data_IF_620152113126
#
_entry.id   IF_620152113126
#
_cell.length_a   1.000
_cell.length_b   1.000
_cell.length_c   1.000
_cell.angle_alpha   90.00
_cell.angle_beta   90.00
_cell.angle_gamma   90.00
#
_symmetry.space_group_name_H-M   'P 1'
#
loop_
_entity.id
_entity.type
_entity.pdbx_description
1 polymer ?
#
# COMPACT_ATOMS: atom_id res chain seq x y z
N UNK A 1 4.69 62.70 56.35
CA UNK A 1 5.38 61.87 55.84
C UNK A 1 5.29 62.19 54.41
N UNK A 2 6.40 62.80 53.82
CA UNK A 2 7.78 62.36 53.91
C UNK A 2 8.61 60.89 52.47
N UNK A 3 8.65 61.78 51.38
CA UNK A 3 8.38 60.73 50.51
C UNK A 3 10.22 60.02 50.50
N UNK A 4 10.63 59.29 49.00
CA UNK A 4 11.22 57.52 49.59
C UNK A 4 12.95 57.55 49.25
N UNK A 5 13.36 56.84 49.21
CA UNK A 5 14.59 56.25 47.98
C UNK A 5 14.37 55.18 47.23
N UNK A 6 14.20 55.09 46.21
CA UNK A 6 15.43 55.09 45.31
C UNK A 6 16.67 53.85 45.28
N UNK A 7 16.44 53.84 44.00
CA UNK A 7 17.84 53.22 43.28
C UNK A 7 18.93 52.09 44.07
N UNK A 8 18.87 51.19 43.18
CA UNK A 8 20.34 50.41 43.10
C UNK A 8 20.20 50.27 41.52
N UNK A 9 21.17 50.67 40.92
CA UNK A 9 21.87 50.88 39.63
C UNK A 9 22.70 49.87 39.73
N UNK A 10 22.93 49.05 38.67
CA UNK A 10 24.12 48.28 38.39
C UNK A 10 24.57 48.54 37.14
N UNK A 11 25.46 49.28 36.88
CA UNK A 11 26.41 49.56 35.83
C UNK A 11 27.99 50.19 36.28
N UNK A 12 29.21 49.60 35.53
CA UNK A 12 29.08 50.63 34.44
C UNK A 12 30.25 49.30 33.30
N UNK A 13 29.78 49.98 32.20
CA UNK A 13 30.87 49.55 31.00
C UNK A 13 32.08 49.20 30.98
N UNK A 14 32.60 48.31 29.55
CA UNK A 14 33.41 48.57 29.17
C UNK A 14 34.75 48.02 29.39
N UNK A 15 35.20 47.17 29.04
CA UNK A 15 37.00 47.26 27.89
C UNK A 15 36.44 46.43 26.69
N UNK A 16 36.69 46.86 25.87
CA UNK A 16 38.29 47.11 24.56
C UNK A 16 38.70 45.99 24.42
N UNK A 17 38.99 45.06 23.42
CA UNK A 17 39.74 44.61 23.04
C UNK A 17 40.17 44.44 21.34
N UNK A 18 40.49 45.78 20.62
CA UNK A 18 40.51 44.92 19.00
C UNK A 18 41.78 43.71 18.86
N UNK A 19 41.79 43.12 18.42
CA UNK A 19 42.93 42.49 17.79
C UNK A 19 42.31 41.98 16.23
N UNK A 20 43.44 42.22 14.81
CA UNK A 20 43.20 41.99 14.10
C UNK A 20 44.44 40.89 13.58
N UNK A 21 43.94 39.87 12.24
CA UNK A 21 44.47 39.38 11.55
C UNK A 21 45.27 37.90 11.91
N UNK A 22 45.00 37.23 10.96
CA UNK A 22 45.57 35.78 10.67
C UNK A 22 44.94 34.30 10.09
N UNK A 23 45.41 35.04 8.81
CA UNK A 23 44.79 33.62 7.43
C UNK A 23 45.03 32.11 7.63
N UNK A 24 43.86 31.50 7.09
CA UNK A 24 43.52 30.34 7.65
C UNK A 24 42.76 29.79 6.47
N UNK A 25 43.66 29.64 5.00
CA UNK A 25 43.23 28.66 3.81
C UNK A 25 40.98 28.50 3.70
N UNK A 26 41.22 28.47 1.77
CA UNK A 26 40.10 27.87 1.54
C UNK A 26 39.80 26.21 1.09
N UNK A 27 39.55 25.66 2.04
CA UNK A 27 39.64 24.27 1.55
C UNK A 27 38.40 23.96 1.16
N UNK A 28 38.09 23.01 0.11
CA UNK A 28 36.92 22.38 -0.65
C UNK A 28 35.52 23.21 -1.43
N UNK A 29 36.21 23.42 -2.53
CA UNK A 29 34.95 22.73 -3.70
C UNK A 29 33.51 22.38 -2.99
N UNK A 30 32.89 23.32 -3.14
CA UNK A 30 31.77 22.76 -5.00
C UNK A 30 31.43 21.18 -5.14
N UNK A 31 30.17 21.13 -5.22
CA UNK A 31 29.73 20.36 -5.58
C UNK A 31 28.63 19.45 -5.03
N UNK A 32 27.35 19.99 -3.93
CA UNK A 32 25.97 19.15 -3.69
C UNK A 32 25.68 18.86 -5.30
N UNK A 33 26.27 18.04 -6.27
CA UNK A 33 25.59 17.45 -7.18
C UNK A 33 25.21 16.24 -6.35
N UNK A 34 24.85 16.02 -5.88
CA UNK A 34 24.19 14.23 -5.76
C UNK A 34 24.48 13.77 -7.06
N UNK A 35 25.17 13.49 -7.57
CA UNK A 35 25.60 12.63 -8.90
C UNK A 35 24.55 11.64 -8.59
N UNK A 36 23.67 11.58 -9.25
CA UNK A 36 22.47 10.55 -9.59
C UNK A 36 23.76 9.52 -10.08
N UNK A 37 23.82 8.27 -9.00
CA UNK A 37 24.20 7.18 -9.54
C UNK A 37 22.96 6.09 -10.79
N UNK A 38 23.61 6.19 -11.87
CA UNK A 38 21.71 5.43 -12.32
C UNK A 38 22.55 4.12 -12.19
N UNK A 39 21.81 3.42 -11.16
CA UNK A 39 21.90 2.57 -10.64
C UNK A 39 22.29 1.41 -11.97
N UNK A 40 23.07 0.42 -11.37
CA UNK A 40 24.17 -0.38 -12.25
C UNK A 40 22.57 -1.32 -12.64
N UNK A 41 23.04 -1.54 -13.97
CA UNK A 41 21.56 -2.73 -15.13
C UNK A 41 21.42 -3.99 -13.74
N UNK A 42 20.26 -4.34 -13.83
CA UNK A 42 19.50 -5.90 -14.08
C UNK A 42 19.62 -5.99 -12.58
N UNK A 43 18.33 -5.72 -12.14
CA UNK A 43 17.40 -6.60 -10.68
C UNK A 43 16.78 -5.66 -10.29
N UNK A 44 16.55 -4.33 -10.24
CA UNK A 44 15.41 -3.33 -9.64
C UNK A 44 14.00 -2.87 -9.96
N UNK A 45 13.87 -3.31 -11.20
CA UNK A 45 12.69 -2.62 -11.69
C UNK A 45 11.54 -4.31 -11.67
N UNK A 46 12.02 -5.24 -10.77
CA UNK A 46 10.48 -6.44 -10.76
C UNK A 46 9.68 -5.84 -9.07
N UNK A 47 10.17 -4.90 -8.33
CA UNK A 47 9.65 -4.31 -7.17
C UNK A 47 8.56 -3.20 -7.27
N UNK A 48 8.58 -2.49 -8.02
CA UNK A 48 8.11 -1.13 -8.03
C UNK A 48 6.92 -1.58 -9.40
N UNK A 49 6.46 -2.05 -10.11
CA UNK A 49 5.36 -2.35 -11.17
C UNK A 49 4.69 -3.70 -10.59
N UNK A 50 3.31 -3.38 -10.01
CA UNK A 50 2.14 -4.02 -9.99
C UNK A 50 2.06 -4.99 -10.28
N UNK A 51 2.15 -6.76 -9.93
CA UNK A 51 1.79 -7.56 -11.24
C UNK A 51 0.09 -7.30 -11.86
N UNK A 52 0.38 -8.29 -13.06
CA UNK A 52 -0.98 -8.43 -13.54
C UNK A 52 -2.24 -8.65 -12.83
N UNK A 53 -3.33 -8.47 -12.70
CA UNK A 53 -4.63 -9.18 -11.83
C UNK A 53 -5.19 -9.93 -13.47
N UNK A 54 -5.30 -11.61 -13.17
CA UNK A 54 -5.75 -12.01 -14.33
C UNK A 54 -7.12 -12.76 -13.54
N UNK A 55 -8.59 -12.99 -14.21
CA UNK A 55 -9.35 -13.89 -13.25
C UNK A 55 -9.44 -15.50 -13.75
N UNK A 56 -10.03 -16.29 -13.13
CA UNK A 56 -10.20 -17.38 -14.15
C UNK A 56 -12.12 -17.30 -14.36
N UNK A 57 -12.48 -18.12 -15.76
CA UNK A 57 -14.07 -18.37 -15.75
C UNK A 57 -14.95 -18.50 -14.42
N UNK A 58 -14.39 -19.06 -13.37
CA UNK A 58 -15.29 -19.25 -12.10
C UNK A 58 -15.57 -17.92 -11.21
N UNK A 59 -14.07 -17.17 -11.84
CA UNK A 59 -14.23 -15.59 -10.39
C UNK A 59 -15.12 -15.02 -11.56
N UNK A 60 -14.93 -14.76 -12.90
CA UNK A 60 -16.05 -13.71 -13.71
C UNK A 60 -17.45 -14.22 -14.08
N UNK A 61 -17.63 -15.35 -13.46
CA UNK A 61 -18.78 -15.85 -13.09
C UNK A 61 -19.67 -15.70 -11.96
N UNK A 62 -18.90 -15.16 -10.87
CA UNK A 62 -19.13 -14.75 -9.84
C UNK A 62 -19.10 -13.33 -9.32
N UNK A 63 -18.61 -12.97 -10.22
CA UNK A 63 -18.52 -11.36 -10.38
C UNK A 63 -19.96 -10.64 -11.17
N UNK A 64 -20.58 -11.87 -12.27
CA UNK A 64 -21.05 -11.53 -12.69
C UNK A 64 -22.76 -12.05 -11.83
N UNK A 65 -22.29 -13.00 -11.47
CA UNK A 65 -23.71 -12.92 -10.50
C UNK A 65 -23.79 -12.28 -9.15
N UNK A 66 -23.06 -11.60 -8.60
CA UNK A 66 -22.54 -10.58 -7.60
C UNK A 66 -23.62 -9.33 -8.57
N UNK A 67 -22.92 -9.13 -9.51
CA UNK A 67 -23.57 -7.65 -10.16
C UNK A 67 -24.66 -7.80 -10.41
N UNK A 68 -25.28 -8.77 -10.92
CA UNK A 68 -26.94 -9.28 -11.61
C UNK A 68 -27.70 -9.68 -10.10
N UNK A 69 -27.48 -9.85 -8.80
CA UNK A 69 -27.90 -10.36 -7.72
C UNK A 69 -28.44 -9.00 -7.23
N UNK A 70 -27.26 -7.59 -7.49
CA UNK A 70 -27.46 -6.24 -6.66
C UNK A 70 -28.24 -5.59 -7.80
N UNK A 71 -27.93 -5.47 -9.12
CA UNK A 71 -28.63 -5.03 -10.01
C UNK A 71 -30.41 -4.99 -9.83
N UNK A 72 -30.68 -6.18 -9.72
CA UNK A 72 -31.54 -6.48 -9.56
C UNK A 72 -32.33 -6.12 -8.21
N UNK A 73 -32.01 -6.03 -6.81
CA UNK A 73 -32.18 -5.76 -5.74
C UNK A 73 -32.13 -3.94 -4.96
N UNK A 74 -30.85 -3.07 -6.10
CA UNK A 74 -30.78 -2.01 -5.37
C UNK A 74 -31.12 -1.35 -7.20
N UNK A 75 -30.04 -1.48 -7.69
CA UNK A 75 -29.66 -0.70 -8.99
C UNK A 75 -28.40 -1.06 -9.41
N UNK A 76 -28.48 -0.75 -11.03
CA UNK A 76 -27.06 -1.43 -11.57
C UNK A 76 -25.93 -0.13 -11.37
N UNK A 77 -26.05 0.74 -10.97
CA UNK A 77 -24.65 1.57 -10.33
C UNK A 77 -24.18 1.34 -9.15
N UNK A 78 -24.98 0.80 -7.86
CA UNK A 78 -24.99 0.39 -7.00
C UNK A 78 -24.08 -1.06 -6.92
N UNK A 79 -24.52 -1.97 -8.09
CA UNK A 79 -23.67 -3.00 -8.62
C UNK A 79 -22.23 -2.86 -9.10
N UNK A 80 -22.40 -1.98 -10.26
CA UNK A 80 -20.76 -1.42 -10.24
C UNK A 80 -20.07 -0.83 -8.93
N UNK A 81 -20.96 -0.07 -8.40
CA UNK A 81 -19.60 0.77 -7.02
C UNK A 81 -19.14 -1.00 -6.18
N UNK A 82 -20.21 -1.98 -6.33
CA UNK A 82 -19.66 -3.06 -5.47
C UNK A 82 -18.49 -3.65 -6.06
N UNK A 83 -18.55 -3.85 -7.48
CA UNK A 83 -17.50 -4.48 -8.37
C UNK A 83 -16.16 -3.79 -7.89
N UNK A 84 -16.09 -2.49 -8.32
CA UNK A 84 -15.04 -1.33 -8.28
C UNK A 84 -14.56 -1.67 -7.16
N UNK A 85 -15.34 -1.78 -5.97
CA UNK A 85 -14.77 -1.97 -4.61
C UNK A 85 -14.14 -3.15 -4.01
N UNK A 86 -14.38 -3.95 -5.02
CA UNK A 86 -13.69 -5.88 -5.43
C UNK A 86 -12.39 -5.66 -5.50
N UNK A 87 -12.45 -5.07 -6.86
CA UNK A 87 -10.91 -4.94 -7.55
C UNK A 87 -9.97 -3.89 -6.49
N UNK A 88 -10.62 -2.72 -6.10
CA UNK A 88 -10.05 -1.93 -4.89
C UNK A 88 -8.90 -2.78 -4.33
N UNK A 89 -9.79 -3.39 -4.04
CA UNK A 89 -9.59 -4.74 -2.55
C UNK A 89 -8.39 -5.38 -3.17
N UNK A 90 -7.87 -6.00 -4.51
CA UNK A 90 -7.09 -6.29 -5.04
C UNK A 90 -5.67 -5.74 -5.46
N UNK A 91 -5.72 -4.55 -5.03
CA UNK A 91 -4.75 -3.76 -5.80
C UNK A 91 -3.52 -3.88 -4.70
N UNK A 92 -3.64 -3.72 -3.37
CA UNK A 92 -2.44 -4.03 -2.39
C UNK A 92 -1.81 -5.18 -2.49
N UNK A 93 -2.54 -6.53 -2.68
CA UNK A 93 -2.38 -7.45 -3.31
C UNK A 93 -1.41 -8.05 -4.58
N UNK A 94 -1.28 -6.90 -5.89
CA UNK A 94 -0.92 -6.66 -6.75
C UNK A 94 0.60 -6.61 -6.52
N UNK A 95 0.66 -5.80 -5.01
CA UNK A 95 2.20 -5.09 -4.75
C UNK A 95 2.71 -6.19 -4.45
N UNK A 96 1.78 -6.65 -3.21
CA UNK A 96 2.47 -7.72 -2.30
C UNK A 96 1.69 -9.08 -2.00
N UNK A 97 2.16 -9.92 -3.30
CA UNK A 97 1.38 -10.56 -3.15
C UNK A 97 1.02 -12.26 -2.28
N UNK A 98 1.60 -11.78 -1.39
CA UNK A 98 2.02 -12.32 0.60
C UNK A 98 1.01 -11.82 1.40
N UNK A 99 0.86 -10.85 1.36
CA UNK A 99 -0.51 -10.14 2.20
C UNK A 99 -1.59 -10.01 2.86
N UNK A 100 -2.14 -11.65 1.60
CA UNK A 100 -3.23 -12.16 1.84
C UNK A 100 -2.95 -13.53 2.56
N UNK A 101 -4.15 -13.77 3.65
CA UNK A 101 -4.46 -14.53 4.78
C UNK A 101 -3.81 -16.22 3.63
N UNK A 102 -3.20 -17.01 4.37
CA UNK A 102 -3.15 -18.32 3.76
C UNK A 102 -4.10 -19.12 3.75
N UNK A 103 -4.60 -19.80 2.91
CA UNK A 103 -5.68 -20.70 2.80
C UNK A 103 -5.13 -21.93 2.16
N UNK A 104 -4.16 -22.61 2.61
CA UNK A 104 -3.31 -23.70 2.19
C UNK A 104 -4.35 -25.42 2.58
N UNK A 105 -5.10 -25.20 3.63
CA UNK A 105 -6.08 -26.46 4.03
C UNK A 105 -7.12 -26.46 2.94
N UNK A 106 -7.54 -25.42 1.68
CA UNK A 106 -8.21 -25.51 0.83
C UNK A 106 -7.96 -25.97 -0.82
N UNK A 107 -6.49 -25.19 -0.42
CA UNK A 107 -5.83 -25.24 -1.88
C UNK A 107 -4.42 -24.72 -1.60
N UNK A 108 -3.31 -25.65 -2.07
CA UNK A 108 -1.59 -25.47 -1.68
C UNK A 108 -1.41 -23.60 -2.18
N UNK A 109 -0.97 -22.95 -1.72
CA UNK A 109 -0.87 -21.30 -2.16
C UNK A 109 -2.13 -20.66 -1.93
N UNK A 110 -2.90 -21.10 -2.12
CA UNK A 110 -4.16 -20.21 -1.58
C UNK A 110 -4.31 -19.15 -0.54
N UNK A 111 -4.82 -18.00 -0.92
CA UNK A 111 -4.80 -16.74 -0.46
C UNK A 111 -6.26 -16.30 -0.27
N UNK A 112 -6.45 -15.26 0.47
CA UNK A 112 -7.75 -14.26 1.10
C UNK A 112 -7.28 -13.49 1.34
N UNK A 113 -8.36 -12.13 0.56
CA UNK A 113 -8.69 -10.81 0.77
C UNK A 113 -10.05 -10.61 0.88
N UNK A 114 -10.27 -10.02 2.61
CA UNK A 114 -11.48 -9.88 3.07
C UNK A 114 -11.88 -8.43 2.50
N UNK A 115 -13.03 -8.29 1.70
CA UNK A 115 -14.02 -6.85 1.85
C UNK A 115 -15.11 -7.29 2.24
N UNK A 116 -15.43 -7.24 3.23
CA UNK A 116 -16.66 -7.51 3.63
C UNK A 116 -17.89 -6.82 2.72
N UNK A 117 -19.29 -7.95 2.67
CA UNK A 117 -18.93 -8.76 2.67
C UNK A 117 -18.46 -9.89 1.81
N UNK A 118 -17.47 -9.55 0.89
CA UNK A 118 -16.85 -10.50 0.30
C UNK A 118 -15.75 -11.28 0.72
N UNK A 119 -15.43 -12.15 0.05
CA UNK A 119 -13.95 -13.24 0.09
C UNK A 119 -13.85 -13.41 -1.02
N UNK A 120 -12.17 -12.87 -1.32
CA UNK A 120 -11.56 -12.91 -2.91
C UNK A 120 -10.26 -13.98 -2.74
N UNK A 121 -10.55 -15.20 -3.18
CA UNK A 121 -9.43 -16.03 -3.23
C UNK A 121 -8.69 -16.17 -4.35
N UNK A 122 -7.49 -15.93 -4.32
CA UNK A 122 -6.39 -16.26 -5.47
C UNK A 122 -5.24 -16.99 -5.29
N UNK A 123 -4.02 -16.63 -6.15
CA UNK A 123 -3.04 -17.57 -5.95
C UNK A 123 -1.56 -16.32 -6.74
N UNK A 124 -0.87 -16.23 -6.51
CA UNK A 124 -0.04 -15.91 -6.81
C UNK A 124 1.16 -16.42 -7.34
N UNK A 125 1.08 -16.16 -8.49
CA UNK A 125 2.34 -16.16 -9.91
C UNK A 125 3.76 -15.71 -9.40
N UNK A 126 4.49 -15.77 -10.42
CA UNK A 126 5.65 -15.03 -11.01
C UNK A 126 5.13 -13.63 -11.45
N UNK A 127 4.56 -13.54 -12.24
CA UNK A 127 4.21 -12.38 -13.09
C UNK A 127 2.62 -11.93 -12.87
N UNK A 128 1.78 -12.60 -12.11
CA UNK A 128 0.27 -12.25 -12.14
C UNK A 128 -0.36 -12.64 -10.51
N UNK A 129 -1.25 -11.62 -9.89
CA UNK A 129 -2.32 -11.86 -8.91
C UNK A 129 -3.07 -13.01 -9.82
N UNK A 130 -3.69 -14.37 -9.67
CA UNK A 130 -5.32 -14.83 -10.69
C UNK A 130 -5.83 -15.26 -9.22
N UNK A 131 -6.81 -14.50 -9.60
CA UNK A 131 -8.26 -14.30 -9.12
C UNK A 131 -8.96 -15.76 -9.37
N UNK A 132 -9.27 -16.72 -8.31
CA UNK A 132 -9.71 -17.87 -8.39
C UNK A 132 -11.79 -18.09 -8.13
N UNK A 133 -11.65 -17.27 -6.90
CA UNK A 133 -13.66 -17.06 -6.65
C UNK A 133 -13.72 -15.62 -6.35
N UNK A 134 -14.70 -15.23 -6.23
CA UNK A 134 -15.13 -13.98 -5.59
C UNK A 134 -16.43 -14.69 -4.73
N UNK A 135 -16.70 -14.35 -3.21
CA UNK A 135 -17.45 -15.51 -2.81
C UNK A 135 -18.18 -13.99 -1.77
N UNK A 136 -19.38 -14.19 -1.39
CA UNK A 136 -20.11 -13.85 -0.37
C UNK A 136 -19.74 -14.60 0.93
N UNK A 137 -19.30 -13.92 2.07
CA UNK A 137 -19.15 -14.57 2.99
C UNK A 137 -20.35 -14.82 3.95
N UNK A 138 -21.50 -14.54 3.68
CA UNK A 138 -22.68 -15.24 4.43
C UNK A 138 -23.24 -16.65 3.66
N UNK A 139 -23.34 -16.74 2.48
CA UNK A 139 -23.95 -17.18 1.51
C UNK A 139 -23.01 -18.63 1.31
N UNK A 140 -21.93 -18.64 1.66
CA UNK A 140 -21.05 -19.80 0.62
C UNK A 140 -19.38 -20.36 2.08
N UNK A 141 -20.07 -20.92 2.92
CA UNK A 141 -18.49 -21.31 3.46
C UNK A 141 -19.28 -23.38 3.12
N UNK A 142 -20.14 -23.70 2.33
CA UNK A 142 -20.53 -24.98 2.16
C UNK A 142 -20.54 -25.19 1.05
N UNK A 143 -20.67 -24.42 0.06
CA UNK A 143 -20.38 -24.41 -1.39
C UNK A 143 -18.30 -24.95 -1.71
N UNK A 144 -18.29 -24.22 -1.14
CA UNK A 144 -16.36 -24.10 -1.33
C UNK A 144 -16.03 -25.74 -1.13
N UNK A 145 -16.84 -26.03 0.15
CA UNK A 145 -16.45 -27.06 0.69
C UNK A 145 -16.82 -28.59 -0.72
N UNK A 146 -17.88 -28.51 -0.68
CA UNK A 146 -18.67 -29.22 -1.52
C UNK A 146 -18.22 -30.10 -2.85
N UNK A 147 -17.43 -29.13 -3.31
CA UNK A 147 -16.34 -29.65 -4.90
C UNK A 147 -15.70 -29.02 -5.39
N UNK A 148 -14.40 -29.07 -5.39
CA UNK A 148 -13.45 -28.89 -6.86
C UNK A 148 -13.50 -27.51 -6.92
N UNK A 149 -13.93 -25.97 -6.24
CA UNK A 149 -13.74 -25.29 -7.15
C UNK A 149 -12.45 -24.25 -7.43
N UNK A 150 -10.93 -24.83 -6.91
CA UNK A 150 -10.28 -23.76 -6.39
C UNK A 150 -9.34 -24.47 -7.80
N UNK A 151 -9.76 -24.89 -8.52
CA UNK A 151 -8.51 -25.57 -9.88
C UNK A 151 -8.09 -24.21 -10.56
N UNK A 152 -6.77 -24.09 -10.94
CA UNK A 152 -6.17 -23.46 -11.87
C UNK A 152 -6.29 -23.65 -12.83
N UNK A 153 -7.19 -23.32 -13.88
CA UNK A 153 -7.90 -23.45 -14.67
C UNK A 153 -6.83 -22.77 -16.06
N UNK A 154 -5.94 -23.19 -17.01
CA UNK A 154 -4.62 -22.63 -17.54
C UNK A 154 -5.11 -21.93 -18.52
#
# INVERSE_FOLDING_TARGET
MGPPPSGRRAGPHRTQGRDRQGDGRPRGRACQGIRSRPHRRTRENLIDAPLALRLTDTAEADLADIWATIAAESSAGTASRVIGRIFASCEPVRRFPHAGAPRDHLAPGLRAVFRNPYAIYYVATADAVVIIRVVHGARDIDDIAAGGGFTKTT
#
